data_IF_965290111442
#
_entry.id   IF_965290111442
#
_cell.length_a   1.000
_cell.length_b   1.000
_cell.length_c   1.000
_cell.angle_alpha   90.00
_cell.angle_beta   90.00
_cell.angle_gamma   90.00
#
_symmetry.space_group_name_H-M   'P 1'
#
loop_
_entity.id
_entity.type
_entity.pdbx_description
1 polymer ?
#
# COMPACT_ATOMS: atom_id res chain seq x y z
N UNK A 1 -20.62 -6.24 -39.55
CA UNK A 1 -19.70 -5.43 -39.33
C UNK A 1 -20.07 -4.95 -37.55
N UNK A 2 -19.30 -5.24 -36.61
CA UNK A 2 -20.18 -4.75 -34.94
C UNK A 2 -19.83 -3.29 -35.25
N UNK A 3 -21.00 -3.30 -34.58
CA UNK A 3 -21.46 -1.73 -34.73
C UNK A 3 -20.54 -0.89 -33.96
N UNK A 4 -20.32 0.47 -33.74
CA UNK A 4 -19.23 1.26 -33.15
C UNK A 4 -19.56 1.73 -31.92
N UNK A 5 -21.38 1.22 -31.19
CA UNK A 5 -21.43 1.02 -30.16
C UNK A 5 -20.92 -0.14 -29.17
N UNK A 6 -20.51 -1.21 -29.91
CA UNK A 6 -20.08 -2.36 -29.13
C UNK A 6 -18.29 -2.34 -28.78
N UNK A 7 -17.92 -0.98 -29.32
CA UNK A 7 -16.41 -1.11 -28.97
C UNK A 7 -16.37 0.29 -27.60
N UNK A 8 -15.54 -0.24 -26.79
CA UNK A 8 -14.91 1.28 -26.09
C UNK A 8 -13.81 1.48 -26.59
N UNK A 9 -13.41 2.64 -26.13
CA UNK A 9 -12.64 3.60 -27.03
C UNK A 9 -11.64 3.68 -25.45
N UNK A 10 -9.94 3.52 -25.94
CA UNK A 10 -8.87 3.22 -25.36
C UNK A 10 -7.92 4.66 -25.41
N UNK A 11 -7.23 4.97 -24.58
CA UNK A 11 -6.09 6.01 -25.00
C UNK A 11 -4.74 4.76 -24.92
N UNK A 12 -3.88 5.68 -25.75
CA UNK A 12 -2.87 4.56 -25.81
C UNK A 12 -1.93 4.02 -24.44
N UNK A 13 -2.12 4.86 -23.65
CA UNK A 13 -1.43 4.52 -22.02
C UNK A 13 -2.14 3.10 -21.35
N UNK A 14 -3.45 2.69 -22.15
CA UNK A 14 -4.11 1.93 -21.42
C UNK A 14 -3.73 0.04 -22.02
N UNK A 15 -2.88 0.41 -23.11
CA UNK A 15 -1.99 -0.51 -23.82
C UNK A 15 -0.63 -0.46 -23.50
N UNK A 16 -0.05 0.69 -23.44
CA UNK A 16 1.41 0.71 -22.65
C UNK A 16 1.46 0.06 -22.05
N UNK A 17 3.05 -0.68 -22.43
CA UNK A 17 3.64 -1.46 -21.23
C UNK A 17 2.80 -2.87 -21.15
N UNK A 18 1.95 -3.60 -22.08
CA UNK A 18 1.44 -4.86 -22.23
C UNK A 18 2.37 -5.43 -23.31
N UNK A 19 2.96 -6.81 -23.02
CA UNK A 19 4.12 -7.43 -23.94
C UNK A 19 3.08 -8.41 -24.99
N UNK A 20 1.73 -8.85 -24.28
CA UNK A 20 0.78 -9.60 -25.38
C UNK A 20 -0.48 -9.10 -25.18
N UNK A 21 -1.32 -9.45 -26.78
CA UNK A 21 -2.56 -8.66 -26.82
C UNK A 21 -3.74 -9.71 -25.97
N UNK A 22 -4.65 -9.08 -24.77
CA UNK A 22 -5.34 -10.09 -24.64
C UNK A 22 -6.82 -10.23 -25.37
N UNK A 23 -6.87 -9.47 -25.52
CA UNK A 23 -7.90 -9.60 -26.67
C UNK A 23 -7.67 -8.90 -28.44
N UNK A 24 -8.40 -8.79 -28.84
CA UNK A 24 -8.20 -8.02 -30.37
C UNK A 24 -8.25 -7.09 -30.18
N UNK A 25 -7.24 -5.72 -30.44
CA UNK A 25 -7.06 -4.27 -30.42
C UNK A 25 -7.48 -3.84 -31.84
N UNK A 26 -8.17 -2.72 -31.93
CA UNK A 26 -8.49 -2.48 -33.34
C UNK A 26 -8.18 -0.88 -33.52
N UNK A 27 -7.71 -0.28 -34.62
CA UNK A 27 -7.44 1.01 -34.52
C UNK A 27 -8.41 1.37 -35.59
N UNK A 28 -9.27 2.41 -35.50
CA UNK A 28 -10.44 3.00 -36.15
C UNK A 28 -9.58 4.61 -36.81
N UNK A 29 -9.58 4.68 -38.09
CA UNK A 29 -9.22 6.02 -39.31
C UNK A 29 -10.32 6.60 -39.04
N UNK A 30 -10.32 8.13 -39.54
CA UNK A 30 -11.42 9.71 -39.60
C UNK A 30 -12.05 8.90 -40.76
N UNK A 31 -11.25 8.03 -41.87
CA UNK A 31 -12.37 7.74 -42.34
C UNK A 31 -13.11 6.39 -42.40
N UNK A 32 -13.61 5.80 -41.13
CA UNK A 32 -14.33 4.74 -40.95
C UNK A 32 -13.77 3.72 -40.71
N UNK A 33 -12.52 3.29 -41.33
CA UNK A 33 -11.35 2.09 -41.58
C UNK A 33 -11.03 1.92 -40.17
N UNK A 34 -11.05 0.51 -40.20
CA UNK A 34 -11.18 -0.07 -38.96
C UNK A 34 -10.33 -1.65 -39.02
N UNK A 35 -8.53 -1.64 -38.89
CA UNK A 35 -7.57 -2.46 -38.66
C UNK A 35 -7.92 -2.85 -37.41
N UNK A 36 -7.49 -4.50 -37.20
CA UNK A 36 -6.66 -5.11 -36.10
C UNK A 36 -5.38 -4.84 -36.34
N UNK A 37 -4.59 -3.90 -35.05
CA UNK A 37 -3.55 -3.77 -35.16
C UNK A 37 -2.78 -4.49 -33.92
N UNK A 38 -3.49 -5.14 -33.27
CA UNK A 38 -2.92 -6.78 -32.45
C UNK A 38 -3.84 -7.43 -32.27
N UNK A 39 -3.87 -8.72 -32.84
CA UNK A 39 -4.48 -9.92 -32.77
C UNK A 39 -3.98 -10.25 -30.77
N UNK A 40 -5.79 -10.86 -30.18
CA UNK A 40 -5.36 -12.03 -29.04
C UNK A 40 -4.08 -12.64 -29.25
N UNK A 41 -3.31 -13.08 -28.11
CA UNK A 41 -1.92 -13.21 -27.83
C UNK A 41 -0.31 -13.29 -28.94
N UNK A 42 -1.34 -12.13 -29.39
CA UNK A 42 0.62 -11.54 -30.77
C UNK A 42 1.19 -9.89 -29.12
N UNK A 43 2.13 -10.29 -29.61
CA UNK A 43 2.99 -9.19 -29.17
C UNK A 43 2.41 -7.62 -29.50
N UNK A 44 1.95 -6.62 -28.66
CA UNK A 44 1.60 -5.28 -28.83
C UNK A 44 2.55 -4.46 -29.57
N UNK A 45 2.97 -4.13 -31.04
CA UNK A 45 3.51 -3.27 -31.31
C UNK A 45 3.38 -1.59 -30.81
N UNK A 46 3.48 -0.95 -30.41
CA UNK A 46 3.27 0.50 -29.66
C UNK A 46 3.54 1.79 -30.40
N UNK A 47 4.94 0.90 -31.45
CA UNK A 47 5.47 2.27 -32.01
C UNK A 47 4.81 2.22 -33.45
N UNK A 48 4.07 0.99 -33.77
CA UNK A 48 3.41 1.03 -35.12
C UNK A 48 2.35 1.83 -34.70
N UNK A 49 1.67 2.06 -33.64
CA UNK A 49 0.32 2.77 -33.55
C UNK A 49 0.43 4.23 -32.99
N UNK A 50 1.92 4.45 -32.70
CA UNK A 50 2.04 5.67 -32.64
C UNK A 50 2.78 6.13 -34.02
N UNK A 51 3.06 5.57 -34.80
CA UNK A 51 3.28 6.45 -36.17
C UNK A 51 1.88 6.30 -36.99
N UNK A 52 1.21 5.47 -36.54
CA UNK A 52 -0.32 6.18 -37.18
C UNK A 52 -1.10 7.00 -36.72
N UNK A 53 -0.95 7.57 -35.16
CA UNK A 53 -1.57 8.94 -34.49
C UNK A 53 -0.97 9.82 -35.06
N UNK A 54 0.36 10.18 -35.26
CA UNK A 54 1.04 11.35 -35.65
C UNK A 54 0.66 11.32 -37.45
N UNK A 55 0.18 10.43 -38.16
CA UNK A 55 -0.11 10.82 -39.41
C UNK A 55 -1.65 10.68 -39.87
N UNK A 56 -2.38 10.27 -38.69
CA UNK A 56 -3.81 10.82 -38.67
C UNK A 56 -4.72 10.91 -37.23
N UNK A 57 -5.45 11.21 -37.23
CA UNK A 57 -6.33 11.19 -35.74
C UNK A 57 -6.91 9.73 -35.84
N UNK A 58 -6.51 8.29 -34.49
CA UNK A 58 -6.96 7.43 -34.80
C UNK A 58 -7.54 6.91 -33.32
N UNK A 59 -8.31 6.50 -33.68
CA UNK A 59 -9.31 5.48 -32.40
C UNK A 59 -8.80 4.61 -31.67
N UNK A 60 -8.21 4.36 -30.90
CA UNK A 60 -8.19 2.58 -30.43
C UNK A 60 -9.25 1.99 -29.83
N UNK A 61 -9.59 0.85 -30.36
CA UNK A 61 -10.74 0.43 -29.70
C UNK A 61 -10.54 -0.59 -29.06
N UNK A 62 -11.41 -1.13 -28.27
CA UNK A 62 -11.76 -2.79 -27.73
C UNK A 62 -12.96 -3.24 -27.76
N UNK A 63 -13.78 -4.11 -28.25
CA UNK A 63 -14.48 -5.09 -27.58
C UNK A 63 -15.51 -4.64 -26.00
N UNK A 64 -16.43 -4.25 -26.40
CA UNK A 64 -16.85 -4.22 -24.60
C UNK A 64 -16.75 -5.40 -23.64
N UNK A 65 -17.07 -6.50 -24.08
CA UNK A 65 -16.89 -7.74 -24.13
C UNK A 65 -15.59 -7.92 -23.63
N UNK A 66 -14.50 -7.48 -24.18
CA UNK A 66 -13.03 -8.17 -23.69
C UNK A 66 -12.76 -7.00 -23.27
N UNK A 67 -12.96 -6.00 -22.59
CA UNK A 67 -12.61 -4.78 -21.89
C UNK A 67 -11.87 -5.09 -20.74
N UNK A 68 -12.98 -6.16 -19.98
CA UNK A 68 -12.12 -6.35 -18.86
C UNK A 68 -10.71 -7.36 -18.61
N UNK A 69 -10.83 -8.77 -19.60
CA UNK A 69 -9.74 -8.93 -20.13
C UNK A 69 -8.37 -7.88 -19.96
N UNK A 70 -8.86 -7.07 -21.23
CA UNK A 70 -7.70 -5.86 -21.10
C UNK A 70 -6.94 -5.34 -19.46
N UNK A 71 -8.21 -5.05 -18.72
CA UNK A 71 -7.55 -4.47 -17.74
C UNK A 71 -7.01 -5.35 -16.54
N UNK A 72 -7.80 -6.47 -16.62
CA UNK A 72 -6.86 -7.60 -15.94
C UNK A 72 -5.54 -7.82 -16.69
N UNK A 73 -5.30 -7.97 -17.64
CA UNK A 73 -4.14 -7.99 -18.20
C UNK A 73 -2.92 -7.23 -18.04
N UNK A 74 -3.58 -5.61 -18.15
CA UNK A 74 -2.49 -4.59 -17.77
C UNK A 74 -2.48 -4.64 -16.43
N UNK A 75 -3.10 -5.10 -15.39
CA UNK A 75 -2.86 -4.98 -13.92
C UNK A 75 -1.85 -5.90 -13.90
N UNK A 76 -1.95 -7.45 -14.17
CA UNK A 76 -0.88 -8.25 -14.12
C UNK A 76 0.48 -7.80 -14.82
N UNK A 77 0.21 -7.23 -15.83
CA UNK A 77 1.32 -6.99 -16.28
C UNK A 77 2.15 -5.68 -15.28
N UNK A 78 1.40 -4.63 -15.11
CA UNK A 78 2.49 -3.49 -14.08
C UNK A 78 2.88 -4.43 -12.64
N UNK A 79 1.56 -5.78 -12.08
CA UNK A 79 2.52 -6.88 -10.82
C UNK A 79 3.82 -6.81 -11.29
N UNK A 80 4.22 -7.77 -12.57
CA UNK A 80 4.91 -8.41 -12.88
C UNK A 80 6.63 -7.59 -13.26
N UNK A 81 6.04 -6.08 -13.62
CA UNK A 81 7.48 -5.58 -14.01
C UNK A 81 7.66 -4.51 -12.56
N UNK A 82 6.64 -4.62 -11.60
CA UNK A 82 6.89 -4.18 -10.35
C UNK A 82 7.78 -5.31 -9.54
N UNK A 83 7.43 -6.37 -9.48
CA UNK A 83 7.94 -7.67 -8.94
C UNK A 83 9.64 -7.49 -9.66
N UNK A 84 9.48 -7.15 -11.11
CA UNK A 84 11.03 -7.40 -11.51
C UNK A 84 12.49 -6.73 -10.58
N UNK A 85 11.66 -5.23 -10.55
CA UNK A 85 11.85 -3.87 -10.15
C UNK A 85 12.38 -3.88 -8.75
N UNK A 86 11.81 -4.96 -7.52
CA UNK A 86 11.74 -5.56 -6.72
C UNK A 86 12.86 -6.64 -6.37
N UNK A 87 12.27 -7.29 -7.19
CA UNK A 87 13.47 -8.29 -7.34
C UNK A 87 14.68 -8.06 -7.71
N UNK A 88 15.08 -6.91 -8.36
CA UNK A 88 16.98 -6.50 -8.60
C UNK A 88 17.57 -6.38 -6.83
N UNK A 89 18.41 -7.06 -7.03
CA UNK A 89 19.39 -6.78 -5.65
C UNK A 89 20.63 -6.68 -6.17
N UNK A 90 20.77 -6.07 -7.06
CA UNK A 90 21.60 -4.90 -7.61
C UNK A 90 21.50 -3.44 -6.82
N UNK A 91 22.66 -3.39 -5.81
CA UNK A 91 22.18 -2.37 -4.62
C UNK A 91 23.23 -1.12 -5.60
N UNK A 92 22.59 -0.65 -6.93
CA UNK A 92 23.52 0.32 -7.68
C UNK A 92 22.74 1.67 -6.80
N UNK A 93 21.58 1.85 -6.35
CA UNK A 93 21.14 2.66 -5.79
C UNK A 93 20.06 2.97 -5.00
N UNK A 94 20.37 2.91 -3.62
CA UNK A 94 19.56 2.65 -1.85
C UNK A 94 18.34 3.39 -2.54
N UNK A 95 18.28 4.95 -3.21
CA UNK A 95 17.25 5.88 -2.98
C UNK A 95 16.47 5.19 -4.08
N UNK A 96 16.78 4.85 -5.17
CA UNK A 96 15.74 4.12 -6.17
C UNK A 96 15.00 2.75 -5.85
N UNK A 97 15.95 2.16 -4.72
CA UNK A 97 15.38 0.90 -3.94
C UNK A 97 13.75 1.63 -2.99
N UNK A 98 14.43 2.15 -2.54
CA UNK A 98 13.03 3.06 -1.39
C UNK A 98 11.98 3.56 -2.92
N UNK A 99 12.00 4.10 -3.73
CA UNK A 99 11.42 4.62 -4.64
C UNK A 99 10.45 3.48 -4.80
N UNK A 100 10.93 2.31 -5.46
CA UNK A 100 10.23 0.88 -5.95
C UNK A 100 9.27 0.31 -4.56
N UNK A 101 9.72 0.31 -3.71
CA UNK A 101 8.79 -0.27 -2.73
C UNK A 101 7.85 0.88 -2.32
N UNK A 102 8.06 2.08 -2.25
CA UNK A 102 7.20 3.19 -1.96
C UNK A 102 6.21 3.07 -3.28
N UNK A 103 6.35 3.12 -4.37
CA UNK A 103 5.78 2.47 -5.79
C UNK A 103 5.03 1.56 -5.68
N UNK A 104 5.64 0.50 -5.32
CA UNK A 104 4.52 -0.72 -4.63
C UNK A 104 3.75 -0.71 -3.84
N UNK A 105 4.01 -0.03 -2.35
CA UNK A 105 2.91 -0.01 -1.60
C UNK A 105 1.74 0.93 -2.26
N UNK A 106 1.64 2.11 -2.98
CA UNK A 106 1.56 2.86 -3.61
C UNK A 106 0.58 1.76 -4.88
N UNK A 107 0.66 1.22 -5.50
CA UNK A 107 0.08 0.01 -6.18
C UNK A 107 -0.83 -0.99 -5.34
N UNK A 108 -0.36 -1.65 -4.33
CA UNK A 108 -1.00 -2.24 -3.30
C UNK A 108 -2.11 -1.61 -3.03
N UNK A 109 -2.03 -0.24 -2.22
CA UNK A 109 -3.32 0.31 -2.36
C UNK A 109 -4.24 0.80 -3.24
N UNK A 110 -3.81 1.50 -4.22
CA UNK A 110 -4.48 1.12 -5.50
C UNK A 110 -5.33 0.14 -6.06
N UNK A 111 -4.98 -1.05 -5.97
CA UNK A 111 -5.23 -2.51 -6.37
C UNK A 111 -6.13 -2.70 -5.44
N UNK A 112 -6.06 -2.49 -3.81
CA UNK A 112 -7.07 -3.43 -3.00
C UNK A 112 -8.17 -2.30 -2.78
N UNK A 113 -7.99 -0.96 -2.91
CA UNK A 113 -9.25 -0.18 -3.45
C UNK A 113 -10.35 -0.22 -4.49
N UNK A 114 -9.74 -0.59 -5.31
CA UNK A 114 -10.10 -0.92 -7.20
C UNK A 114 -11.06 -2.48 -6.74
N UNK A 115 -10.08 -3.26 -7.04
CA UNK A 115 -10.76 -4.32 -7.73
C UNK A 115 -10.39 -5.83 -6.41
N UNK A 116 -9.80 -4.69 -4.70
CA UNK A 116 -10.02 -5.84 -3.61
C UNK A 116 -8.53 -6.73 -3.63
N UNK A 117 -8.54 -7.77 -2.57
CA UNK A 117 -7.41 -8.57 -2.75
C UNK A 117 -7.64 -9.68 -3.59
N UNK A 118 -6.76 -9.38 -5.09
CA UNK A 118 -6.53 -10.82 -6.08
C UNK A 118 -5.45 -11.37 -5.49
N UNK A 119 -5.43 -12.50 -6.39
CA UNK A 119 -3.92 -13.09 -6.02
C UNK A 119 -3.18 -11.91 -6.83
N UNK A 120 -3.23 -11.85 -8.05
CA UNK A 120 -1.80 -10.84 -8.41
C UNK A 120 -1.96 -9.34 -7.21
N UNK A 121 -2.97 -9.03 -6.63
CA UNK A 121 -2.78 -8.14 -5.51
C UNK A 121 -1.70 -8.66 -4.20
N UNK A 122 -1.83 -10.03 -3.77
CA UNK A 122 -1.27 -10.72 -2.99
C UNK A 122 -0.02 -10.76 -3.03
N UNK A 123 0.14 -11.22 -4.48
CA UNK A 123 1.80 -11.89 -5.30
C UNK A 123 2.46 -10.24 -5.21
N UNK A 124 1.96 -9.52 -5.44
CA UNK A 124 2.45 -8.02 -4.94
C UNK A 124 2.95 -7.78 -3.80
N UNK A 125 1.96 -7.91 -2.67
CA UNK A 125 2.01 -8.30 -1.54
C UNK A 125 3.15 -8.80 -0.78
N UNK A 126 3.77 -9.71 -1.48
CA UNK A 126 4.63 -11.13 -0.95
C UNK A 126 6.26 -10.28 -1.76
N UNK A 127 5.84 -9.98 -2.64
CA UNK A 127 6.90 -9.44 -3.71
C UNK A 127 7.21 -7.80 -2.86
N UNK A 128 6.69 -6.84 -2.36
CA UNK A 128 6.82 -5.73 -1.55
C UNK A 128 7.59 -6.32 0.04
N UNK A 129 7.34 -7.02 0.67
CA UNK A 129 7.31 -7.76 1.32
C UNK A 129 9.10 -8.06 1.72
N UNK A 130 9.05 -8.95 0.54
CA UNK A 130 10.60 -9.78 0.31
C UNK A 130 11.77 -8.48 0.14
N UNK A 131 11.14 -7.54 -0.63
CA UNK A 131 11.70 -6.32 -0.91
C UNK A 131 12.40 -5.73 0.67
N UNK A 132 11.34 -5.17 1.12
CA UNK A 132 11.76 -4.59 2.40
C UNK A 132 12.42 -5.41 3.85
N UNK A 133 12.32 -6.63 3.75
CA UNK A 133 13.09 -7.44 4.74
C UNK A 133 14.28 -7.24 4.01
N UNK A 134 14.57 -7.66 2.99
CA UNK A 134 16.13 -7.99 2.08
C UNK A 134 17.01 -6.06 1.88
N UNK A 135 15.87 -5.10 2.24
CA UNK A 135 16.30 -3.39 2.64
C UNK A 135 16.94 -3.71 3.93
N UNK A 136 16.04 -4.39 4.96
CA UNK A 136 16.09 -4.02 6.27
C UNK A 136 17.31 -5.16 6.94
N UNK A 137 17.53 -6.10 6.28
CA UNK A 137 19.02 -6.81 6.46
C UNK A 137 20.42 -6.41 5.97
N UNK A 138 19.71 -5.29 4.62
CA UNK A 138 21.43 -4.97 3.73
C UNK A 138 21.40 -3.00 4.68
N UNK A 139 20.44 -2.99 4.66
CA UNK A 139 21.01 -1.44 5.84
C UNK A 139 21.05 -1.75 7.60
N UNK A 140 22.38 -1.52 8.13
CA UNK A 140 22.50 -1.47 9.21
C UNK A 140 21.84 -0.93 10.18
N UNK A 141 21.61 0.09 9.67
CA UNK A 141 20.61 1.47 10.86
C UNK A 141 19.50 1.85 10.16
N UNK A 142 18.43 1.35 11.00
CA UNK A 142 16.96 1.98 11.00
C UNK A 142 17.06 3.44 10.68
N UNK A 143 17.80 4.41 11.60
CA UNK A 143 17.49 5.69 11.44
C UNK A 143 18.34 6.18 10.07
N UNK A 144 19.17 5.22 9.20
CA UNK A 144 18.96 5.80 7.76
C UNK A 144 18.08 5.44 6.90
N UNK A 145 17.21 4.03 7.31
CA UNK A 145 16.48 4.30 6.51
C UNK A 145 15.01 4.83 6.86
N UNK A 146 14.31 5.47 7.83
CA UNK A 146 13.48 6.53 8.06
C UNK A 146 13.97 7.73 7.52
N UNK A 147 15.21 7.86 7.53
CA UNK A 147 15.65 9.18 7.09
C UNK A 147 15.66 9.26 6.00
N UNK A 148 15.41 8.40 4.64
CA UNK A 148 15.64 8.22 3.51
C UNK A 148 13.95 7.93 2.45
N UNK A 149 13.59 7.34 3.85
CA UNK A 149 11.76 7.34 3.35
C UNK A 149 10.76 8.94 4.18
N UNK A 150 11.42 9.21 4.30
CA UNK A 150 10.70 10.47 5.08
C UNK A 150 10.64 11.65 3.83
N UNK A 151 9.57 12.54 3.69
CA UNK A 151 9.53 13.31 2.87
C UNK A 151 9.44 13.08 1.23
N UNK A 152 9.32 11.35 1.20
CA UNK A 152 9.27 10.58 0.01
C UNK A 152 8.04 10.27 -0.62
N UNK A 153 7.26 10.52 -1.31
CA UNK A 153 5.66 9.81 -1.89
C UNK A 153 5.03 10.60 -0.86
N UNK A 154 3.48 10.04 -1.19
CA UNK A 154 2.34 10.87 -0.17
C UNK A 154 2.46 9.94 1.67
N UNK A 155 1.64 10.94 1.95
CA UNK A 155 1.43 10.33 3.46
C UNK A 155 1.34 9.23 3.70
N UNK A 156 0.23 8.45 3.20
CA UNK A 156 -0.03 7.17 3.33
C UNK A 156 1.07 5.93 3.07
N UNK A 157 1.89 6.42 1.61
CA UNK A 157 2.92 5.31 1.28
C UNK A 157 4.26 5.56 2.65
N UNK A 158 4.24 6.58 2.59
CA UNK A 158 5.64 7.56 3.80
C UNK A 158 5.22 6.61 4.88
N UNK A 159 3.85 6.46 6.06
CA UNK A 159 3.21 6.04 6.80
C UNK A 159 3.30 4.19 6.70
N UNK A 160 2.79 3.90 5.68
CA UNK A 160 3.07 2.59 5.55
C UNK A 160 4.28 1.50 5.91
N UNK A 161 5.33 2.68 4.96
CA UNK A 161 6.29 2.00 4.62
C UNK A 161 7.50 2.34 5.80
N UNK A 162 7.01 3.01 6.98
CA UNK A 162 7.75 3.49 8.19
C UNK A 162 7.38 2.92 9.52
N UNK A 163 5.54 2.35 9.50
CA UNK A 163 5.51 1.51 10.47
C UNK A 163 6.05 0.52 10.14
N UNK A 164 6.17 -0.38 8.53
CA UNK A 164 6.55 -1.89 8.46
C UNK A 164 8.16 -1.70 8.70
N UNK A 165 9.20 -0.84 8.82
CA UNK A 165 10.30 -1.17 9.28
C UNK A 165 10.30 -0.80 10.44
N UNK A 166 9.71 0.33 11.50
CA UNK A 166 9.53 0.24 12.85
C UNK A 166 9.13 -1.34 13.17
N UNK A 167 8.13 -1.77 12.52
CA UNK A 167 7.67 -2.94 13.60
C UNK A 167 8.27 -4.23 13.26
N UNK A 168 9.04 -4.34 12.22
CA UNK A 168 10.14 -5.50 11.65
C UNK A 168 11.43 -4.87 12.43
N UNK A 169 11.80 -3.60 13.04
CA UNK A 169 12.77 -3.55 13.42
C UNK A 169 12.76 -3.87 15.40
N UNK A 170 11.09 -3.37 15.71
CA UNK A 170 10.79 -3.89 17.07
C UNK A 170 11.14 -5.46 17.34
N UNK A 171 10.14 -6.33 15.99
CA UNK A 171 10.06 -7.67 16.13
C UNK A 171 11.77 -8.26 16.72
N UNK A 172 12.40 -7.73 15.43
CA UNK A 172 13.71 -8.90 15.86
C UNK A 172 14.39 -8.10 17.26
N UNK A 173 13.78 -7.61 18.48
CA UNK A 173 14.53 -7.36 19.55
C UNK A 173 13.58 -8.08 20.25
N UNK A 174 12.67 -8.95 19.61
CA UNK A 174 11.82 -9.64 20.55
C UNK A 174 12.00 -11.49 20.72
N UNK A 175 11.85 -12.06 21.56
CA UNK A 175 11.39 -13.37 21.19
C UNK A 175 10.89 -14.10 20.13
N UNK A 176 9.83 -13.08 20.43
CA UNK A 176 8.74 -13.44 19.25
C UNK A 176 9.20 -13.27 17.63
N UNK A 177 10.55 -12.86 17.18
CA UNK A 177 11.41 -12.60 15.92
C UNK A 177 11.59 -13.95 15.03
N UNK A 178 10.89 -14.25 14.06
CA UNK A 178 10.76 -15.10 13.04
C UNK A 178 9.73 -14.81 11.62
N UNK A 179 10.32 -15.37 10.90
CA UNK A 179 10.05 -14.77 9.56
C UNK A 179 8.27 -14.52 9.24
N UNK A 180 7.67 -15.47 9.62
CA UNK A 180 5.70 -15.72 9.85
C UNK A 180 5.74 -13.86 10.58
N UNK A 181 6.57 -13.76 11.91
CA UNK A 181 5.96 -12.41 12.05
C UNK A 181 6.12 -11.56 11.82
N UNK A 182 7.38 -11.55 11.02
CA UNK A 182 8.01 -10.32 10.24
C UNK A 182 6.95 -10.02 8.99
N UNK A 183 6.66 -10.89 8.34
CA UNK A 183 5.65 -11.22 7.28
C UNK A 183 4.10 -10.46 7.56
N UNK A 184 3.44 -11.23 8.99
CA UNK A 184 2.64 -10.79 8.93
C UNK A 184 2.82 -8.83 9.23
N UNK A 185 3.71 -8.44 10.01
CA UNK A 185 3.60 -7.10 10.04
C UNK A 185 3.50 -6.47 9.39
N UNK A 186 4.93 -6.53 8.18
CA UNK A 186 4.85 -6.01 6.78
C UNK A 186 3.45 -5.91 5.60
N UNK A 187 2.74 -7.05 5.98
CA UNK A 187 1.44 -7.21 5.34
C UNK A 187 0.36 -6.51 5.83
N UNK A 188 0.46 -6.88 7.19
CA UNK A 188 -0.72 -5.64 8.02
C UNK A 188 -0.46 -3.71 7.49
N UNK A 189 1.00 -3.39 7.33
CA UNK A 189 1.47 -2.29 7.54
C UNK A 189 1.21 -1.40 5.85
N UNK A 190 1.23 -2.59 4.85
CA UNK A 190 0.87 -2.33 3.37
C UNK A 190 -0.44 -2.87 3.50
N UNK A 191 -1.59 -3.25 4.35
CA UNK A 191 -2.75 -3.44 4.38
C UNK A 191 -3.77 -2.76 4.73
N UNK A 192 -3.28 -2.07 5.95
CA UNK A 192 -4.13 -0.68 6.93
C UNK A 192 -4.44 0.27 6.07
N UNK A 193 -5.40 0.79 6.51
CA UNK A 193 -5.83 2.35 5.71
C UNK A 193 -6.18 2.42 4.15
N UNK A 194 -6.37 1.40 3.26
CA UNK A 194 -6.18 1.36 1.97
C UNK A 194 -8.11 1.67 1.93
N UNK A 195 -9.28 1.97 3.05
CA UNK A 195 -10.79 2.26 2.74
C UNK A 195 -10.18 3.98 3.38
N UNK A 196 -9.43 4.84 3.74
CA UNK A 196 -9.28 6.11 3.65
C UNK A 196 -8.99 7.11 3.43
N UNK A 197 -9.03 8.38 3.19
CA UNK A 197 -8.46 9.56 2.92
C UNK A 197 -8.09 10.66 3.90
N UNK A 198 -8.21 10.12 5.18
CA UNK A 198 -8.78 11.47 6.30
C UNK A 198 -7.21 11.54 6.84
N UNK A 199 -6.21 12.31 6.37
CA UNK A 199 -5.50 12.12 6.80
C UNK A 199 -5.12 13.41 8.27
N UNK A 200 -6.16 14.22 8.46
CA UNK A 200 -6.43 15.02 8.95
C UNK A 200 -7.00 14.50 10.48
N UNK A 201 -8.00 13.44 10.03
CA UNK A 201 -8.23 12.62 11.28
C UNK A 201 -7.74 11.46 12.01
N UNK A 202 -6.25 10.80 11.37
CA UNK A 202 -5.14 10.14 11.52
C UNK A 202 -4.40 10.72 12.49
N UNK A 203 -3.95 12.20 11.84
CA UNK A 203 -3.20 13.17 12.58
C UNK A 203 -3.46 13.83 13.68
N UNK A 204 -4.48 14.43 13.73
CA UNK A 204 -4.58 15.34 15.04
C UNK A 204 -6.34 14.64 15.18
N UNK A 205 -7.23 13.47 15.07
CA UNK A 205 -7.85 13.31 15.76
C UNK A 205 -9.43 14.52 15.13
N UNK A 206 -10.63 14.46 16.21
CA UNK A 206 -11.72 15.26 16.01
C UNK A 206 -11.36 16.46 16.92
N UNK A 207 -10.83 17.92 16.15
CA UNK A 207 -11.10 18.96 17.86
C UNK A 207 -11.90 18.83 18.15
N UNK A 208 -12.19 19.62 19.79
CA UNK A 208 -13.30 19.80 20.76
C UNK A 208 -14.42 20.96 20.16
N UNK A 209 -14.09 21.71 19.21
CA UNK A 209 -14.71 22.55 19.27
C UNK A 209 -16.01 22.35 17.34
N UNK A 210 -15.47 21.16 16.93
CA UNK A 210 -16.08 20.51 15.68
C UNK A 210 -17.27 20.45 15.45
N UNK A 211 -17.49 20.96 14.16
CA UNK A 211 -19.30 21.04 13.37
C UNK A 211 -20.15 19.69 13.83
N UNK A 212 -20.80 19.85 13.83
CA UNK A 212 -22.11 18.59 14.14
C UNK A 212 -21.32 17.46 12.49
N UNK A 213 -21.36 18.30 11.65
CA UNK A 213 -21.13 17.89 10.36
C UNK A 213 -19.25 17.01 9.98
N UNK A 214 -18.94 17.74 11.16
CA UNK A 214 -17.47 17.25 11.13
C UNK A 214 -17.02 15.57 11.64
N UNK A 215 -17.97 15.82 12.97
CA UNK A 215 -18.17 14.50 14.02
C UNK A 215 -18.80 14.02 12.53
N UNK A 216 -20.10 13.99 11.98
CA UNK A 216 -20.70 12.64 11.79
C UNK A 216 -19.37 12.62 10.64
N UNK A 217 -18.41 12.95 9.75
CA UNK A 217 -17.45 12.40 9.77
C UNK A 217 -16.53 11.71 10.05
N UNK A 218 -16.24 11.68 11.05
CA UNK A 218 -15.25 11.12 11.98
C UNK A 218 -15.78 9.77 12.76
N UNK A 219 -17.51 10.04 13.05
CA UNK A 219 -17.96 8.98 13.30
C UNK A 219 -17.29 8.12 12.16
N UNK A 220 -17.70 8.25 11.35
CA UNK A 220 -17.79 7.45 9.66
C UNK A 220 -16.09 7.28 9.92
N UNK A 221 -15.57 7.54 9.60
CA UNK A 221 -14.13 7.41 9.94
C UNK A 221 -13.95 6.63 10.44
N UNK A 222 -13.84 6.51 12.24
CA UNK A 222 -13.87 5.36 12.67
C UNK A 222 -14.43 4.04 12.28
N UNK A 223 -15.09 3.75 11.54
CA UNK A 223 -15.54 2.53 10.72
C UNK A 223 -14.81 1.98 9.99
N UNK A 224 -13.48 2.77 9.45
CA UNK A 224 -12.84 1.61 8.36
C UNK A 224 -12.15 1.05 8.70
N UNK A 225 -11.00 0.94 9.91
CA UNK A 225 -10.76 -0.20 10.57
C UNK A 225 -11.39 -1.41 10.20
N UNK A 226 -13.04 -1.43 11.11
CA UNK A 226 -14.02 -2.92 10.79
C UNK A 226 -14.00 -2.82 9.34
N UNK A 227 -14.27 -1.82 8.58
CA UNK A 227 -14.67 -1.88 7.25
C UNK A 227 -13.43 -2.97 6.38
N UNK A 228 -12.19 -2.43 6.84
CA UNK A 228 -11.04 -3.11 5.96
C UNK A 228 -11.00 -4.57 6.65
N UNK A 229 -11.00 -4.77 7.95
CA UNK A 229 -11.30 -6.30 8.35
C UNK A 229 -12.04 -7.13 7.89
N UNK A 230 -13.39 -6.36 7.91
CA UNK A 230 -14.78 -7.63 7.31
C UNK A 230 -14.33 -7.74 5.13
N UNK A 231 -13.06 -6.83 4.43
CA UNK A 231 -12.56 -7.32 3.68
C UNK A 231 -11.45 -8.48 3.75
N UNK A 232 -10.51 -8.41 4.55
CA UNK A 232 -9.88 -9.16 4.83
C UNK A 232 -10.05 -10.58 5.50
N UNK A 233 -10.73 -10.47 6.24
CA UNK A 233 -10.87 -12.46 6.34
C UNK A 233 -11.95 -12.84 5.55
N UNK A 234 -12.20 -12.32 4.58
CA UNK A 234 -12.84 -13.04 3.61
C UNK A 234 -12.01 -13.41 2.37
N UNK A 235 -10.89 -13.54 2.82
CA UNK A 235 -9.66 -13.82 1.81
C UNK A 235 -8.58 -14.54 2.48
N UNK A 236 -8.85 -15.85 2.28
CA UNK A 236 -7.98 -16.85 2.95
C UNK A 236 -6.52 -16.96 3.04
N UNK A 237 -6.09 -16.47 1.93
CA UNK A 237 -4.72 -16.22 2.37
C UNK A 237 -3.73 -15.17 3.02
N UNK A 238 -5.06 -14.35 3.42
CA UNK A 238 -4.42 -13.05 4.52
C UNK A 238 -4.72 -14.03 5.96
N UNK A 239 -3.29 -14.08 6.74
CA UNK A 239 -3.33 -14.42 8.03
C UNK A 239 -4.49 -13.77 8.80
N UNK A 240 -5.37 -14.42 9.87
CA UNK A 240 -5.97 -13.84 11.32
C UNK A 240 -5.58 -12.89 11.99
N UNK A 241 -4.22 -12.68 12.28
CA UNK A 241 -3.46 -11.61 12.56
C UNK A 241 -3.04 -10.64 12.55
N UNK A 242 -2.66 -10.66 11.24
CA UNK A 242 -2.75 -9.64 10.15
C UNK A 242 -4.07 -9.04 9.67
N UNK A 243 -5.26 -9.38 9.93
CA UNK A 243 -6.60 -8.90 9.78
C UNK A 243 -7.12 -8.15 11.30
N UNK A 244 -6.79 -8.41 12.30
CA UNK A 244 -6.94 -8.01 14.07
C UNK A 244 -6.00 -7.27 13.51
N UNK A 245 -4.50 -7.23 13.43
CA UNK A 245 -3.52 -5.68 13.62
C UNK A 245 -4.80 -4.84 12.52
N UNK A 246 -5.00 -4.73 11.51
CA UNK A 246 -5.56 -4.13 10.67
C UNK A 246 -6.60 -3.13 11.01
N UNK A 247 -7.89 -4.78 12.14
CA UNK A 247 -8.98 -3.94 12.77
C UNK A 247 -8.42 -3.37 13.74
N UNK A 248 -7.06 -3.33 14.59
CA UNK A 248 -7.05 -3.11 15.91
C UNK A 248 -5.93 -1.50 15.84
N UNK A 249 -5.51 -0.99 15.21
CA UNK A 249 -4.38 -0.25 14.40
C UNK A 249 -5.01 0.99 15.75
N UNK A 250 -6.06 1.44 15.67
CA UNK A 250 -6.23 2.99 16.40
C UNK A 250 -6.53 2.26 18.06
N UNK A 251 -6.52 1.12 18.31
CA UNK A 251 -6.58 1.07 19.52
C UNK A 251 -5.35 1.45 20.27
N UNK A 252 -5.25 2.89 21.46
CA UNK A 252 -4.08 3.04 21.61
C UNK A 252 -3.73 2.50 23.16
N UNK A 253 -2.14 2.28 23.48
CA UNK A 253 -2.13 1.56 24.58
C UNK A 253 -1.97 2.28 25.79
N UNK A 254 -2.64 3.62 25.78
CA UNK A 254 -2.98 4.18 27.08
C UNK A 254 -4.75 3.87 27.39
N UNK A 255 -5.21 3.42 26.18
CA UNK A 255 -6.19 3.11 26.45
C UNK A 255 -7.66 4.43 25.80
N UNK A 256 -6.90 5.45 25.13
CA UNK A 256 -7.41 6.51 24.47
C UNK A 256 -8.49 5.90 22.91
N UNK A 257 -7.35 5.24 22.07
CA UNK A 257 -7.90 4.52 20.75
C UNK A 257 -9.21 4.23 20.48
N UNK A 258 -9.51 4.00 19.48
CA UNK A 258 -10.88 2.94 19.16
C UNK A 258 -10.77 2.00 18.66
N UNK A 259 -11.29 1.00 18.60
CA UNK A 259 -12.62 0.86 19.19
C UNK A 259 -12.60 0.69 20.68
N UNK A 260 -12.72 1.57 21.58
CA UNK A 260 -12.31 1.62 23.24
C UNK A 260 -12.90 0.41 24.06
N UNK A 261 -13.82 -0.40 23.28
CA UNK A 261 -14.48 -1.94 24.37
C UNK A 261 -12.83 -3.24 23.45
N UNK A 262 -11.98 -3.06 22.39
CA UNK A 262 -11.03 -3.62 22.79
C UNK A 262 -9.84 -3.26 23.02
N UNK A 263 -9.46 -2.43 24.31
CA UNK A 263 -8.67 -1.72 25.25
C UNK A 263 -8.36 -2.80 25.83
N UNK A 264 -6.75 -3.17 25.82
CA UNK A 264 -6.60 -4.22 26.82
C UNK A 264 -6.52 -5.61 26.42
N UNK A 265 -7.26 -6.11 24.94
CA UNK A 265 -7.48 -7.66 24.45
C UNK A 265 -5.70 -7.40 22.97
N UNK A 266 -5.27 -6.35 23.18
CA UNK A 266 -4.03 -6.62 22.00
C UNK A 266 -2.91 -7.19 22.05
N UNK A 267 -3.07 -8.18 20.89
CA UNK A 267 -2.12 -9.37 20.88
C UNK A 267 -0.52 -8.85 20.93
N UNK A 268 0.81 -9.19 21.46
CA UNK A 268 1.85 -8.65 20.74
C UNK A 268 2.14 -8.24 20.01
N UNK A 269 1.62 -8.91 18.40
CA UNK A 269 2.02 -7.92 17.56
C UNK A 269 1.12 -7.01 16.75
N UNK A 270 0.08 -6.98 17.43
CA UNK A 270 -0.97 -5.47 17.30
C UNK A 270 -0.25 -4.46 18.48
N UNK A 271 -0.15 -4.61 19.59
CA UNK A 271 0.80 -3.70 19.99
C UNK A 271 1.93 -3.51 19.61
N UNK A 272 2.90 -4.21 19.12
CA UNK A 272 4.48 -3.78 18.19
C UNK A 272 3.81 -3.10 16.99
N UNK A 273 2.79 -3.05 16.21
CA UNK A 273 2.25 -2.51 15.08
C UNK A 273 1.70 -0.92 15.89
N UNK A 274 1.02 -1.01 16.87
CA UNK A 274 0.44 0.06 17.38
C UNK A 274 1.51 1.08 17.34
N UNK A 275 2.20 0.46 18.21
CA UNK A 275 3.49 1.88 19.09
C UNK A 275 4.12 1.92 17.56
N UNK A 276 4.27 1.06 16.31
CA UNK A 276 5.05 1.61 15.09
C UNK A 276 3.98 2.78 14.02
N UNK A 277 3.27 2.34 14.47
CA UNK A 277 2.11 3.54 14.26
C UNK A 277 1.94 4.72 14.59
N UNK A 278 1.86 4.89 15.66
CA UNK A 278 2.31 6.08 16.68
C UNK A 278 3.38 6.80 16.51
N UNK A 279 4.72 5.90 16.27
CA UNK A 279 6.30 6.54 16.13
C UNK A 279 5.67 6.70 14.86
N UNK A 280 5.45 6.55 13.26
CA UNK A 280 5.36 6.73 11.84
C UNK A 280 4.64 8.12 12.43
N UNK A 281 3.64 8.76 12.90
CA UNK A 281 3.19 9.50 13.19
C UNK A 281 3.24 10.82 13.38
N UNK A 282 3.90 10.62 14.98
CA UNK A 282 4.90 11.56 15.03
C UNK A 282 6.25 12.03 14.12
N UNK A 283 6.86 10.83 13.85
CA UNK A 283 8.00 11.38 12.66
C UNK A 283 7.22 12.18 11.14
N UNK A 284 6.48 11.73 10.73
CA UNK A 284 5.05 12.67 10.25
C UNK A 284 5.42 14.07 9.81
N UNK A 285 4.27 14.27 11.20
CA UNK A 285 3.95 15.25 11.76
C UNK A 285 4.85 16.38 12.12
N UNK A 286 6.31 15.71 13.33
CA UNK A 286 6.95 16.81 13.21
C UNK A 286 8.14 16.64 12.62
N UNK A 287 8.26 15.90 11.59
CA UNK A 287 9.49 15.53 11.00
C UNK A 287 10.43 14.91 11.42
N UNK A 288 11.31 14.29 10.36
CA UNK A 288 12.44 13.12 10.81
C UNK A 288 13.13 14.06 11.57
N UNK A 289 13.65 13.68 12.99
CA UNK A 289 14.59 14.11 13.87
C UNK A 289 14.33 13.33 14.80
N UNK A 290 15.44 13.83 15.76
CA UNK A 290 15.87 12.55 17.61
C UNK A 290 14.69 12.89 17.76
N UNK A 291 14.77 14.19 18.20
CA UNK A 291 13.45 14.99 19.03
C UNK A 291 12.14 14.52 18.55
N UNK A 292 11.70 14.22 17.82
CA UNK A 292 10.51 13.76 17.40
C UNK A 292 9.84 12.02 17.81
N UNK A 293 10.87 11.21 17.80
CA UNK A 293 11.07 9.85 17.65
C UNK A 293 11.04 9.78 19.12
N UNK A 294 12.19 10.30 19.92
CA UNK A 294 12.85 10.62 21.38
C UNK A 294 11.18 11.11 22.36
N UNK A 295 10.65 12.62 21.96
CA UNK A 295 9.66 12.92 21.87
C UNK A 295 8.54 11.68 22.47
N UNK A 296 7.98 11.23 21.36
CA UNK A 296 6.65 9.94 21.62
C UNK A 296 7.22 9.17 22.70
N UNK A 297 8.67 8.54 21.81
CA UNK A 297 8.63 7.21 23.24
C UNK A 297 8.81 7.85 24.97
N UNK A 298 9.12 8.97 25.12
CA UNK A 298 8.83 9.30 26.39
C UNK A 298 6.93 9.79 26.78
N UNK A 299 6.92 10.39 26.34
CA UNK A 299 5.34 10.62 26.46
C UNK A 299 4.73 9.15 26.33
N UNK A 300 4.45 8.52 25.75
CA UNK A 300 3.55 7.24 25.81
C UNK A 300 4.50 6.15 26.92
N UNK A 301 5.91 6.29 27.19
CA UNK A 301 6.05 5.39 28.71
C UNK A 301 5.82 6.09 29.52
N UNK A 302 5.03 7.52 29.94
CA UNK A 302 4.63 8.14 31.05
C UNK A 302 2.68 7.62 31.21
N UNK A 303 2.35 7.47 29.98
CA UNK A 303 0.82 6.88 29.70
C UNK A 303 0.77 5.48 29.43
N UNK A 304 2.06 4.66 28.96
CA UNK A 304 1.23 3.47 28.72
C UNK A 304 0.60 2.52 29.47
N UNK A 305 -0.27 1.81 29.39
CA UNK A 305 -0.88 0.83 30.44
C UNK A 305 0.34 -0.19 31.12
N UNK A 306 0.11 -0.48 32.14
CA UNK A 306 1.92 -1.00 32.97
C UNK A 306 1.52 -2.72 32.07
N UNK A 307 0.81 -3.24 31.50
CA UNK A 307 0.29 -4.86 30.87
C UNK A 307 1.33 -4.55 29.23
N UNK A 308 1.60 -3.28 28.90
CA UNK A 308 1.67 -3.32 27.53
C UNK A 308 3.39 -2.50 28.04
N UNK A 309 3.87 -2.53 28.60
CA UNK A 309 5.63 -1.90 28.73
C UNK A 309 6.49 -2.43 28.41
N UNK A 310 6.29 -4.22 28.43
CA UNK A 310 7.33 -4.75 27.70
C UNK A 310 7.35 -4.53 26.29
N UNK A 311 6.03 -4.58 25.76
CA UNK A 311 6.26 -4.48 24.18
C UNK A 311 6.89 -2.76 23.71
N UNK A 312 7.04 -2.04 24.14
CA UNK A 312 7.99 -0.55 23.98
C UNK A 312 8.94 -0.70 24.40
N UNK A 313 9.72 -1.59 25.58
CA UNK A 313 10.92 -2.49 25.23
C UNK A 313 12.01 -1.99 24.04
N UNK A 314 11.40 -2.62 23.16
CA UNK A 314 12.01 -2.85 21.72
C UNK A 314 12.21 -1.72 20.71
N UNK A 315 11.61 -0.46 21.18
CA UNK A 315 11.60 0.93 20.74
C UNK A 315 13.02 1.66 21.48
N UNK A 316 13.39 1.71 22.86
CA UNK A 316 14.20 2.19 23.20
C UNK A 316 15.53 1.87 22.71
N UNK A 317 15.89 0.82 21.73
CA UNK A 317 17.23 1.48 21.47
C UNK A 317 17.01 1.78 19.70
N UNK A 318 15.71 2.30 19.40
CA UNK A 318 16.16 3.70 18.66
C UNK A 318 16.73 5.33 19.26
N UNK A 319 16.63 5.12 20.19
CA UNK A 319 17.03 6.33 21.56
C UNK A 319 18.37 6.83 21.31
#
# INVERSE_FOLDING_TARGET
>A
MANLSDFKELKLSDIEGLKQSPCNIYLTMLSGKSIIISSEGNLVNIDLIKKYNEKDEVKILVLKTDYQKLLNARISQKVIDMKDKLSDKQWINRLQRFDNELNSVAMVRAMVSIIGLSEATLELIDGTIDSTLYTFEKIPSLKTILADICGRGDFFLQKALIINYLSVYAISKTPWNNSSTRSKLSMASFLHDFKTDKIDFILKGLPVDSSYDLRQQYEKFKTHSEDEFRSLVKVNDVPDDVAKIVRLHHVDLDGTGFPVNEVGQLNPLSQIFNISHGFALALLDQGYSKKSYSGYYYDLSGRILEKYKDSLDPFSYLL
#
